data_IF_662288186134
#
_entry.id   IF_662288186134
#
_cell.length_a   1.000
_cell.length_b   1.000
_cell.length_c   1.000
_cell.angle_alpha   90.00
_cell.angle_beta   90.00
_cell.angle_gamma   90.00
#
_symmetry.space_group_name_H-M   'P 1'
#
loop_
_entity.id
_entity.type
_entity.pdbx_description
1 polymer ?
#
# COMPACT_ATOMS: atom_id res chain seq x y z
N UNK A 1 42.07 -48.56 5.81
CA UNK A 1 41.46 -48.03 6.40
C UNK A 1 40.23 -47.68 5.90
N UNK A 2 38.78 -47.33 6.42
CA UNK A 2 37.69 -47.41 5.07
C UNK A 2 36.62 -46.75 6.30
N UNK A 3 36.84 -45.15 5.93
CA UNK A 3 36.30 -44.00 6.29
C UNK A 3 34.74 -44.09 6.03
N UNK A 4 33.81 -44.89 6.89
CA UNK A 4 32.26 -44.21 6.85
C UNK A 4 32.23 -43.12 6.06
N UNK A 5 31.87 -42.32 4.95
CA UNK A 5 31.11 -41.69 5.09
C UNK A 5 28.87 -42.05 5.75
N UNK A 6 29.07 -41.12 6.24
CA UNK A 6 27.85 -40.93 7.10
C UNK A 6 26.32 -40.79 5.71
N UNK A 7 25.26 -41.50 5.63
CA UNK A 7 24.50 -42.21 4.68
C UNK A 7 23.55 -40.98 4.33
N UNK A 8 22.85 -40.29 3.32
CA UNK A 8 21.77 -39.24 2.79
C UNK A 8 20.78 -39.60 4.03
N UNK A 9 20.60 -40.51 4.37
CA UNK A 9 18.70 -41.00 5.48
C UNK A 9 19.40 -40.34 6.76
N UNK A 10 20.82 -40.18 7.20
CA UNK A 10 20.67 -40.15 8.92
C UNK A 10 20.59 -38.79 8.67
N UNK A 11 21.31 -37.77 6.93
CA UNK A 11 21.15 -36.14 7.24
C UNK A 11 20.02 -35.81 7.22
N UNK A 12 18.83 -36.68 6.01
CA UNK A 12 17.69 -36.36 5.80
C UNK A 12 16.56 -36.33 7.32
N UNK A 13 17.05 -37.33 8.24
CA UNK A 13 16.55 -37.63 9.83
C UNK A 13 16.76 -36.24 10.29
N UNK A 14 17.90 -35.84 10.43
CA UNK A 14 18.79 -34.66 11.23
C UNK A 14 17.86 -33.75 10.55
N UNK A 15 17.80 -33.56 9.53
CA UNK A 15 17.38 -31.62 9.22
C UNK A 15 15.65 -32.04 9.42
N UNK A 16 14.98 -33.52 9.60
CA UNK A 16 13.62 -33.18 10.35
C UNK A 16 13.43 -33.18 11.19
N UNK A 17 14.36 -33.59 12.33
CA UNK A 17 14.07 -33.29 14.25
C UNK A 17 15.09 -31.96 14.34
N UNK A 18 15.54 -30.91 13.43
CA UNK A 18 15.91 -29.50 13.20
C UNK A 18 14.77 -28.77 13.10
N UNK A 19 14.11 -29.29 12.26
CA UNK A 19 12.97 -28.22 11.75
C UNK A 19 11.50 -28.31 12.78
N UNK A 20 11.85 -29.85 13.23
CA UNK A 20 10.49 -29.66 14.74
C UNK A 20 11.28 -29.35 15.75
N UNK A 21 12.29 -29.55 16.32
CA UNK A 21 12.85 -28.30 16.98
C UNK A 21 12.75 -26.60 16.73
N UNK A 22 13.13 -26.28 15.88
CA UNK A 22 12.89 -24.89 15.27
C UNK A 22 11.55 -24.87 15.51
N UNK A 23 10.19 -25.57 14.85
CA UNK A 23 9.30 -25.00 15.46
C UNK A 23 8.74 -25.28 17.07
N UNK A 24 9.12 -25.90 17.97
CA UNK A 24 9.10 -25.89 19.04
C UNK A 24 9.71 -24.62 19.84
N UNK A 25 10.62 -23.81 19.25
CA UNK A 25 11.07 -22.63 19.65
C UNK A 25 10.51 -22.12 19.48
N UNK A 26 9.73 -22.04 18.24
CA UNK A 26 8.94 -20.84 18.20
C UNK A 26 7.69 -20.93 19.13
N UNK A 27 7.38 -21.95 18.83
CA UNK A 27 6.12 -22.42 19.98
C UNK A 27 6.51 -21.61 21.21
N UNK A 28 7.22 -21.86 21.96
CA UNK A 28 7.92 -20.98 23.18
C UNK A 28 7.88 -19.92 23.17
N UNK A 29 8.46 -19.49 22.29
CA UNK A 29 8.37 -17.53 22.12
C UNK A 29 7.46 -17.14 22.49
N UNK A 30 5.92 -17.81 21.24
CA UNK A 30 5.05 -17.27 21.45
C UNK A 30 4.37 -17.38 23.13
N UNK A 31 4.81 -18.68 23.68
CA UNK A 31 4.53 -18.80 25.04
C UNK A 31 5.08 -18.00 26.36
N UNK A 32 6.18 -17.67 25.80
CA UNK A 32 7.40 -16.94 26.58
C UNK A 32 6.60 -15.55 26.42
N UNK A 33 6.05 -14.80 25.12
CA UNK A 33 5.55 -13.64 24.94
C UNK A 33 4.08 -13.51 25.34
N UNK A 34 2.94 -14.64 25.34
CA UNK A 34 1.66 -14.68 26.40
C UNK A 34 1.91 -14.82 27.88
N UNK A 35 2.95 -15.56 28.47
CA UNK A 35 3.18 -15.42 29.85
C UNK A 35 4.20 -13.76 30.26
N UNK A 36 4.54 -13.28 29.61
CA UNK A 36 5.03 -11.95 29.87
C UNK A 36 3.97 -11.03 29.85
N UNK A 37 2.76 -11.47 28.81
CA UNK A 37 1.85 -10.81 28.50
C UNK A 37 0.93 -10.75 29.52
N UNK A 38 0.49 -12.11 30.54
CA UNK A 38 0.20 -12.47 32.08
C UNK A 38 0.36 -11.92 33.26
N UNK A 39 1.67 -12.21 32.93
CA UNK A 39 2.53 -11.79 33.97
C UNK A 39 2.41 -10.27 34.34
N UNK A 40 2.36 -9.42 32.74
CA UNK A 40 2.04 -7.60 33.04
C UNK A 40 0.84 -7.32 33.65
N UNK A 41 -0.17 -8.09 33.14
CA UNK A 41 -1.58 -7.96 33.99
C UNK A 41 -1.97 -8.44 35.53
N UNK A 42 -0.87 -9.36 36.07
CA UNK A 42 -0.78 -9.79 37.46
C UNK A 42 -0.53 -8.70 38.07
N UNK A 43 0.35 -7.93 37.50
CA UNK A 43 1.10 -7.00 38.54
C UNK A 43 0.04 -5.49 38.65
N UNK A 44 -1.48 -5.79 38.61
CA UNK A 44 -2.04 -4.95 38.90
C UNK A 44 -2.97 -4.45 40.24
N UNK A 45 -1.34 -4.48 41.43
CA UNK A 45 -1.54 -4.65 42.71
C UNK A 45 -1.38 -3.49 43.33
N UNK A 46 -0.28 -2.65 42.15
CA UNK A 46 -0.20 -0.81 42.18
C UNK A 46 -0.66 -0.37 41.32
N UNK A 47 -1.15 0.49 41.59
CA UNK A 47 -2.10 1.32 40.71
C UNK A 47 -1.37 2.45 39.92
N UNK A 48 -0.40 1.92 38.97
CA UNK A 48 -0.10 2.21 37.94
C UNK A 48 -0.16 1.40 36.38
N UNK A 49 -1.13 2.18 35.69
CA UNK A 49 -1.69 1.77 34.49
C UNK A 49 -0.27 2.17 33.20
N UNK A 50 0.08 1.36 33.29
CA UNK A 50 1.29 0.84 32.42
C UNK A 50 0.36 1.16 31.05
N UNK A 51 0.96 2.17 30.22
CA UNK A 51 0.50 2.41 28.61
C UNK A 51 1.48 0.97 28.09
N UNK A 52 0.15 0.20 26.85
CA UNK A 52 1.28 -0.63 26.48
C UNK A 52 1.23 -0.31 25.10
N UNK A 53 2.38 -0.28 24.48
CA UNK A 53 2.88 0.10 23.17
C UNK A 53 3.45 -0.88 21.97
N UNK A 54 2.95 -1.46 21.21
CA UNK A 54 3.11 -2.05 19.82
C UNK A 54 4.16 -1.55 19.27
N UNK A 55 5.35 -1.90 19.09
CA UNK A 55 6.32 -1.18 17.96
C UNK A 55 6.36 -2.37 16.94
N UNK A 56 5.70 -1.92 15.77
CA UNK A 56 6.07 -3.40 14.47
C UNK A 56 7.41 -3.06 13.54
N UNK A 57 7.99 -3.85 12.93
CA UNK A 57 8.80 -4.26 12.43
C UNK A 57 9.81 -3.35 12.74
N UNK A 58 10.44 -2.99 13.56
CA UNK A 58 11.67 -2.04 13.98
C UNK A 58 12.55 -3.01 14.15
N UNK A 59 12.90 -2.81 12.46
CA UNK A 59 14.27 -3.70 11.79
C UNK A 59 15.44 -3.94 12.81
N UNK A 60 16.17 -2.78 13.22
CA UNK A 60 17.44 -2.99 13.86
C UNK A 60 17.37 -3.08 15.45
N UNK A 61 16.13 -2.76 16.25
CA UNK A 61 16.04 -2.46 17.42
C UNK A 61 16.35 -1.08 17.80
N UNK A 62 16.90 -0.25 17.25
CA UNK A 62 17.23 0.72 17.54
C UNK A 62 16.61 1.36 18.13
N UNK A 63 15.02 1.90 17.61
CA UNK A 63 13.95 2.87 17.80
C UNK A 63 13.54 2.09 19.20
N UNK A 64 12.90 1.06 19.17
CA UNK A 64 12.85 0.07 20.58
C UNK A 64 13.17 0.77 21.83
N UNK A 65 14.78 0.41 21.70
CA UNK A 65 15.55 0.82 22.95
C UNK A 65 15.54 2.13 22.98
N UNK A 66 16.10 3.37 21.90
CA UNK A 66 16.06 4.91 22.17
C UNK A 66 14.60 5.23 22.82
N UNK A 67 13.11 4.27 22.60
CA UNK A 67 12.04 5.12 23.34
C UNK A 67 12.08 4.30 24.24
N UNK A 68 12.02 3.44 24.63
CA UNK A 68 11.99 2.68 25.96
C UNK A 68 12.76 2.98 27.16
N UNK A 69 14.30 3.16 26.49
CA UNK A 69 15.41 3.99 27.88
C UNK A 69 14.41 5.34 28.19
N UNK A 70 13.83 5.85 27.32
CA UNK A 70 13.25 7.37 27.63
C UNK A 70 12.23 7.40 28.26
N UNK A 71 11.58 6.54 28.50
CA UNK A 71 10.17 6.22 29.08
C UNK A 71 9.82 5.15 29.77
N UNK A 72 10.39 4.48 30.93
CA UNK A 72 10.41 3.73 32.00
C UNK A 72 9.23 3.42 32.55
N UNK A 73 8.04 4.32 32.24
CA UNK A 73 6.61 4.15 32.44
C UNK A 73 5.64 3.18 31.62
N UNK A 74 6.42 3.45 30.66
CA UNK A 74 5.61 2.88 29.30
C UNK A 74 6.15 0.98 29.29
N UNK A 75 5.21 0.72 28.88
CA UNK A 75 5.63 -1.00 28.73
C UNK A 75 5.52 -1.37 27.22
N UNK A 76 6.67 -1.59 26.23
CA UNK A 76 6.96 -1.74 25.06
C UNK A 76 7.25 -3.38 24.43
N UNK A 77 6.32 -3.42 23.59
CA UNK A 77 6.13 -4.80 22.58
C UNK A 77 7.12 -4.58 21.38
N UNK A 78 8.29 -4.69 21.52
CA UNK A 78 9.32 -4.31 20.41
C UNK A 78 9.14 -5.74 19.40
N UNK A 79 8.93 -5.52 17.83
CA UNK A 79 8.44 -6.14 17.02
C UNK A 79 9.48 -6.43 15.80
N UNK A 80 9.66 -7.63 15.54
CA UNK A 80 10.66 -7.76 14.18
C UNK A 80 10.08 -8.56 13.34
N UNK A 81 9.84 -8.72 11.67
CA UNK A 81 9.78 -9.77 11.02
C UNK A 81 10.64 -11.06 11.04
N UNK A 82 11.81 -11.01 11.25
CA UNK A 82 13.03 -11.77 10.91
C UNK A 82 12.71 -12.63 12.77
N UNK A 83 13.13 -13.96 11.96
CA UNK A 83 13.02 -14.82 13.48
C UNK A 83 14.47 -14.49 14.41
N UNK A 84 14.72 -14.90 15.22
CA UNK A 84 15.97 -14.23 16.65
C UNK A 84 17.06 -14.45 15.46
N UNK A 85 17.56 -16.02 14.95
CA UNK A 85 18.91 -16.65 14.27
C UNK A 85 18.75 -15.48 13.17
N UNK A 86 18.19 -14.92 11.97
CA UNK A 86 18.08 -14.14 11.06
C UNK A 86 18.76 -12.71 11.51
N UNK A 87 17.95 -12.41 12.59
CA UNK A 87 18.04 -10.65 13.22
C UNK A 87 19.64 -10.97 13.41
N UNK A 88 19.65 -11.82 14.21
CA UNK A 88 21.69 -11.77 14.78
C UNK A 88 22.23 -11.52 13.77
N UNK A 89 22.30 -12.55 12.54
CA UNK A 89 22.74 -12.64 11.35
C UNK A 89 22.84 -11.73 10.58
N UNK A 90 21.78 -10.83 10.68
CA UNK A 90 21.59 -9.87 9.75
C UNK A 90 22.05 -8.06 10.01
N UNK A 91 21.70 -8.31 11.22
CA UNK A 91 21.56 -6.24 11.64
C UNK A 91 22.95 -6.74 13.06
N UNK A 92 23.78 -7.70 13.34
CA UNK A 92 24.47 -7.69 14.23
C UNK A 92 24.75 -7.04 15.76
N UNK A 93 23.62 -7.10 15.99
CA UNK A 93 22.90 -5.97 16.75
C UNK A 93 22.78 -6.65 18.57
N UNK A 94 24.19 -7.20 18.85
CA UNK A 94 24.17 -8.47 19.90
C UNK A 94 23.71 -7.49 21.40
N UNK A 95 24.62 -6.08 20.78
CA UNK A 95 24.77 -4.77 21.98
C UNK A 95 23.59 -4.80 22.50
N UNK A 96 22.99 -4.31 21.44
CA UNK A 96 21.20 -3.94 21.45
C UNK A 96 20.63 -4.38 21.73
N UNK A 97 20.27 -5.54 21.68
CA UNK A 97 19.40 -6.81 22.29
C UNK A 97 19.78 -7.22 23.86
N UNK A 98 20.58 -7.28 24.33
CA UNK A 98 21.52 -6.80 25.96
C UNK A 98 20.93 -5.77 26.48
N UNK A 99 21.00 -4.96 25.94
CA UNK A 99 20.44 -3.59 26.14
C UNK A 99 19.12 -4.14 26.56
N UNK A 100 18.20 -4.16 25.52
CA UNK A 100 16.86 -4.20 25.41
C UNK A 100 16.58 -5.33 26.47
N UNK A 101 16.87 -6.35 26.38
CA UNK A 101 16.52 -7.55 27.40
C UNK A 101 17.28 -6.87 29.24
N UNK A 102 17.78 -5.86 29.47
CA UNK A 102 18.61 -5.49 30.75
C UNK A 102 17.20 -4.21 31.02
N UNK A 103 16.31 -4.16 30.08
CA UNK A 103 14.88 -3.13 30.31
C UNK A 103 13.83 -3.68 30.76
N UNK A 104 13.55 -3.39 31.89
CA UNK A 104 12.13 -4.24 32.73
C UNK A 104 10.85 -3.63 32.11
N UNK A 105 11.48 -3.07 30.94
CA UNK A 105 9.74 -2.49 30.46
C UNK A 105 9.95 -2.52 28.71
N UNK A 106 10.67 -3.78 28.75
CA UNK A 106 10.28 -4.09 27.01
C UNK A 106 9.83 -5.49 27.26
N UNK A 107 9.41 -6.03 26.00
CA UNK A 107 8.98 -7.27 25.54
C UNK A 107 9.71 -7.40 24.12
N UNK A 108 10.53 -8.47 23.83
CA UNK A 108 11.19 -8.80 22.47
C UNK A 108 10.16 -9.78 22.04
N UNK A 109 9.22 -9.87 20.57
CA UNK A 109 8.52 -10.98 20.07
C UNK A 109 9.27 -10.67 18.47
N UNK A 110 9.95 -12.21 18.35
CA UNK A 110 10.44 -11.99 16.93
C UNK A 110 9.25 -13.03 15.90
N UNK A 111 9.47 -13.02 14.42
CA UNK A 111 8.73 -13.55 13.58
C UNK A 111 7.60 -12.65 13.57
N UNK A 112 7.33 -11.49 13.61
CA UNK A 112 5.83 -10.81 13.68
C UNK A 112 5.64 -10.29 12.37
N UNK A 113 4.89 -11.11 11.51
CA UNK A 113 4.18 -10.46 10.62
C UNK A 113 3.16 -9.10 10.83
N UNK A 114 3.62 -7.98 10.50
CA UNK A 114 2.23 -6.51 10.59
C UNK A 114 1.41 -7.03 9.72
N UNK A 115 1.70 -7.37 8.52
CA UNK A 115 0.11 -7.90 7.81
C UNK A 115 -1.02 -9.15 8.32
N UNK A 116 -0.35 -10.07 9.64
CA UNK A 116 -0.87 -10.87 10.15
C UNK A 116 -1.35 -11.23 11.35
N UNK A 117 -1.28 -10.48 12.10
CA UNK A 117 -1.44 -9.66 13.35
C UNK A 117 -1.93 -10.83 14.21
N UNK A 118 -1.66 -11.58 15.42
CA UNK A 118 -2.49 -12.48 16.19
C UNK A 118 -3.59 -11.91 16.41
N UNK A 119 -4.88 -12.53 16.29
CA UNK A 119 -5.95 -12.18 16.85
C UNK A 119 -6.08 -12.13 18.44
N UNK A 120 -5.31 -12.91 19.50
CA UNK A 120 -5.37 -12.79 20.85
C UNK A 120 -4.25 -11.61 21.37
N UNK A 121 -3.94 -10.87 20.64
CA UNK A 121 -3.50 -9.31 20.52
C UNK A 121 -4.88 -8.14 20.93
N UNK A 122 -5.82 -8.73 20.34
CA UNK A 122 -7.39 -7.93 20.42
C UNK A 122 -7.12 -6.85 21.69
N UNK A 123 -6.91 -5.66 21.84
CA UNK A 123 -7.21 -4.68 23.03
C UNK A 123 -6.31 -4.97 23.76
N UNK A 124 -5.47 -4.99 23.03
CA UNK A 124 -4.17 -4.67 24.29
C UNK A 124 -3.16 -3.32 24.10
N UNK A 125 -2.99 -3.25 23.27
CA UNK A 125 -2.15 -2.20 23.10
C UNK A 125 -2.93 -0.75 22.65
N UNK A 126 -2.61 0.49 23.73
CA UNK A 126 -2.99 2.16 23.22
C UNK A 126 -2.50 2.27 22.26
N UNK A 127 -1.22 2.13 21.89
CA UNK A 127 -0.53 2.75 21.07
C UNK A 127 0.57 1.41 20.44
N UNK A 128 0.45 2.10 18.81
CA UNK A 128 0.85 0.83 17.69
C UNK A 128 1.58 2.03 16.86
N UNK A 129 3.11 1.36 16.94
CA UNK A 129 3.97 2.41 15.94
C UNK A 129 4.84 1.19 14.73
N UNK A 130 4.13 2.24 13.75
CA UNK A 130 5.19 1.34 12.81
C UNK A 130 6.20 2.61 12.01
N UNK A 131 7.31 2.55 11.80
CA UNK A 131 8.34 3.52 11.62
C UNK A 131 8.44 3.29 10.16
N UNK A 132 8.58 4.06 8.79
CA UNK A 132 9.22 3.80 7.66
C UNK A 132 8.81 2.05 7.24
N UNK A 133 7.64 1.91 6.91
CA UNK A 133 7.12 0.48 6.60
C UNK A 133 8.39 0.11 5.51
N UNK A 134 8.61 -1.30 5.28
CA UNK A 134 9.45 -1.65 3.72
C UNK A 134 9.23 -3.30 3.55
N UNK A 135 8.77 -2.96 2.31
CA UNK A 135 8.72 -4.65 1.73
C UNK A 135 9.33 -5.80 1.50
N UNK A 136 10.49 -5.14 2.14
CA UNK A 136 11.56 -6.05 1.49
C UNK A 136 12.34 -5.75 0.21
N UNK A 137 13.51 -6.33 -0.25
CA UNK A 137 13.75 -6.27 -1.47
C UNK A 137 14.09 -4.04 -2.09
N UNK A 138 14.43 -4.39 -3.43
CA UNK A 138 14.10 -3.24 -4.15
C UNK A 138 12.64 -2.58 -3.78
N UNK A 139 12.36 -1.51 -3.54
CA UNK A 139 11.41 -0.61 -2.99
C UNK A 139 10.80 -0.72 -4.31
N UNK A 140 9.55 -0.53 -4.25
CA UNK A 140 8.09 -0.91 -5.46
C UNK A 140 7.11 -0.53 -4.80
N UNK A 141 6.66 0.50 -5.15
CA UNK A 141 5.16 0.88 -5.10
C UNK A 141 3.89 0.52 -4.57
N UNK A 142 3.82 -0.51 -5.92
CA UNK A 142 3.16 -1.29 -5.84
C UNK A 142 2.83 -2.40 -4.14
N UNK A 143 4.21 -2.81 -4.11
CA UNK A 143 4.68 -3.71 -3.28
C UNK A 143 4.43 -2.91 -1.92
N UNK A 144 5.05 -1.65 -1.53
CA UNK A 144 4.56 -0.43 -0.59
C UNK A 144 2.79 -0.44 0.04
N UNK A 145 2.36 -0.39 -1.49
CA UNK A 145 0.91 -0.39 -1.38
C UNK A 145 0.16 -1.27 -0.55
N UNK A 146 0.50 -3.35 -1.31
CA UNK A 146 0.30 -3.70 -0.68
C UNK A 146 0.45 -3.93 0.77
N UNK A 147 1.88 -4.07 0.98
CA UNK A 147 2.17 -4.19 2.29
C UNK A 147 1.51 -2.70 3.31
N UNK A 148 1.07 -1.83 2.87
CA UNK A 148 0.30 -1.09 3.62
C UNK A 148 -1.09 -1.20 4.34
N UNK A 149 -2.21 -1.73 3.22
CA UNK A 149 -2.96 -2.31 3.24
C UNK A 149 -3.24 -3.45 3.97
N UNK A 150 -2.47 -4.45 3.96
CA UNK A 150 -2.39 -5.53 4.67
C UNK A 150 -2.18 -5.40 6.19
N UNK A 151 -1.44 -4.17 6.29
CA UNK A 151 -1.25 -3.75 7.80
C UNK A 151 -2.06 -3.52 8.28
N UNK A 152 -3.12 -2.24 7.58
CA UNK A 152 -4.45 -1.42 8.08
C UNK A 152 -5.47 -2.74 8.42
N UNK A 153 -5.35 -3.70 7.34
CA UNK A 153 -6.57 -5.01 7.77
C UNK A 153 -6.10 -5.75 9.32
N UNK A 154 -4.68 -5.85 9.21
CA UNK A 154 -4.53 -6.87 10.25
C UNK A 154 -4.92 -6.21 11.63
N UNK A 155 -4.61 -4.47 11.91
CA UNK A 155 -4.51 -3.25 12.49
C UNK A 155 -6.13 -3.95 13.28
N UNK A 156 -7.28 -3.98 11.96
CA UNK A 156 -8.55 -4.06 12.03
C UNK A 156 -8.90 -4.86 13.33
N UNK A 157 -8.34 -6.31 13.20
CA UNK A 157 -8.55 -7.65 14.22
C UNK A 157 -8.22 -6.92 15.89
N UNK A 158 -7.01 -6.08 15.49
CA UNK A 158 -6.49 -5.47 17.01
C UNK A 158 -6.49 -4.65 18.08
N UNK A 159 -7.28 -3.53 16.98
CA UNK A 159 -7.24 -2.15 17.94
C UNK A 159 -8.53 -1.84 17.90
N UNK A 160 -9.01 -1.28 19.40
CA UNK A 160 -10.35 -0.68 19.58
C UNK A 160 -10.10 1.30 18.82
N UNK A 161 -11.19 1.62 19.41
CA UNK A 161 -12.09 2.78 19.01
C UNK A 161 -10.69 3.77 19.91
N UNK A 162 -10.62 3.54 21.35
CA UNK A 162 -9.46 4.33 21.65
C UNK A 162 -8.12 4.44 21.53
N UNK A 163 -7.46 3.54 21.07
CA UNK A 163 -6.33 2.73 20.13
C UNK A 163 -5.86 3.73 19.16
N UNK A 164 -4.88 3.89 18.83
CA UNK A 164 -4.35 4.56 18.10
C UNK A 164 -2.36 3.90 17.38
N UNK A 165 -3.16 4.20 16.15
CA UNK A 165 -1.83 3.73 14.79
C UNK A 165 -0.61 4.81 14.87
N UNK A 166 0.42 5.24 14.95
CA UNK A 166 1.54 6.10 14.26
C UNK A 166 2.05 5.51 13.25
N UNK A 167 1.79 5.73 12.46
CA UNK A 167 2.40 5.54 10.72
C UNK A 167 3.54 6.89 10.41
N UNK A 168 4.77 6.50 10.74
CA UNK A 168 5.72 7.45 9.83
C UNK A 168 6.21 6.96 8.50
N UNK A 169 6.38 8.18 7.96
CA UNK A 169 6.85 7.98 5.83
C UNK A 169 7.77 8.80 6.18
N UNK A 170 8.41 8.25 5.00
CA UNK A 170 9.36 9.30 4.81
C UNK A 170 8.48 10.85 3.61
N UNK A 171 9.76 11.65 3.71
CA UNK A 171 9.64 12.69 2.39
C UNK A 171 8.93 12.36 1.11
N UNK A 172 7.50 12.61 0.94
CA UNK A 172 7.50 12.84 -0.56
C UNK A 172 6.57 11.14 -0.57
N UNK A 173 6.55 10.49 0.33
CA UNK A 173 5.77 9.26 0.49
C UNK A 173 4.51 9.14 0.64
N UNK A 174 3.82 9.87 1.61
CA UNK A 174 2.33 10.51 2.17
C UNK A 174 1.74 11.05 1.27
N UNK A 175 2.36 11.81 0.71
CA UNK A 175 1.85 13.22 -0.48
C UNK A 175 0.97 13.87 0.27
N UNK A 176 1.33 14.34 1.72
CA UNK A 176 0.23 14.92 2.46
C UNK A 176 1.72 16.10 3.49
N UNK A 177 0.81 17.01 3.95
CA UNK A 177 1.60 18.17 4.77
C UNK A 177 1.24 18.48 5.99
N UNK A 178 2.33 19.05 6.96
CA UNK A 178 1.41 19.00 8.26
C UNK A 178 0.76 20.31 7.88
N UNK A 179 -0.53 20.35 8.27
CA UNK A 179 -1.39 22.01 8.01
C UNK A 179 -1.80 22.10 9.63
N UNK A 180 -1.83 23.59 9.89
CA UNK A 180 -2.39 24.24 11.71
C UNK A 180 -3.68 23.86 11.04
N UNK A 181 -4.55 24.49 10.27
CA UNK A 181 -6.13 23.71 10.44
C UNK A 181 -6.52 22.99 8.76
N UNK A 182 -6.90 21.74 9.02
CA UNK A 182 -7.47 20.91 8.17
C UNK A 182 -8.49 21.09 7.42
N UNK A 183 -8.77 21.97 7.81
CA UNK A 183 -10.42 22.81 6.98
C UNK A 183 -10.10 23.39 6.32
N UNK A 184 -9.93 23.06 4.51
CA UNK A 184 -9.75 23.89 3.47
C UNK A 184 -10.64 24.07 2.37
N UNK A 185 -10.82 25.86 1.71
CA UNK A 185 -11.86 25.93 0.48
C UNK A 185 -11.56 25.63 -0.81
N UNK A 186 -10.55 25.01 -1.09
CA UNK A 186 -9.84 24.15 -2.00
C UNK A 186 -9.84 22.65 -1.87
N UNK A 187 -10.37 21.93 -3.30
CA UNK A 187 -9.72 20.84 -3.10
C UNK A 187 -8.63 20.56 -2.38
N UNK A 188 -8.60 19.19 -1.90
CA UNK A 188 -6.64 18.81 -1.63
C UNK A 188 -5.61 18.56 -2.39
N UNK A 189 -4.84 19.28 -2.84
CA UNK A 189 -3.79 18.78 -3.90
C UNK A 189 -2.78 17.65 -2.87
N UNK A 190 -2.91 16.53 -2.67
CA UNK A 190 -1.98 15.19 -2.28
C UNK A 190 -1.04 15.17 -3.55
N UNK A 191 -0.03 15.98 -3.16
CA UNK A 191 1.74 15.78 -4.43
C UNK A 191 2.04 14.99 -3.86
N UNK A 192 2.44 13.81 -4.72
CA UNK A 192 3.28 12.85 -4.77
C UNK A 192 2.68 11.68 -3.65
N UNK A 193 1.52 11.43 -3.89
CA UNK A 193 0.85 10.56 -2.63
C UNK A 193 0.98 9.66 -3.44
N UNK A 194 2.47 8.59 -3.36
CA UNK A 194 2.49 7.34 -3.91
C UNK A 194 1.74 6.63 -2.99
N UNK A 195 2.25 6.39 -1.97
CA UNK A 195 1.33 5.48 -0.79
C UNK A 195 -0.44 5.23 -0.78
N UNK A 196 -0.89 6.61 -0.71
CA UNK A 196 -2.51 7.03 -0.65
C UNK A 196 -2.65 6.25 0.67
N UNK A 197 -1.93 6.49 1.60
CA UNK A 197 -1.90 5.97 3.12
C UNK A 197 -3.27 6.63 3.46
N UNK A 198 -4.15 7.65 3.37
CA UNK A 198 -5.52 8.17 3.20
C UNK A 198 -6.35 7.02 3.04
N UNK A 199 -6.41 6.79 1.83
CA UNK A 199 -7.19 5.86 1.41
C UNK A 199 -7.59 4.25 1.84
N UNK A 200 -6.06 4.07 1.92
CA UNK A 200 -5.55 2.71 2.38
C UNK A 200 -6.08 1.94 3.54
N UNK A 201 -6.60 3.62 4.45
CA UNK A 201 -6.52 3.30 5.73
C UNK A 201 -8.04 3.43 6.02
N UNK A 202 -8.97 4.37 4.87
CA UNK A 202 -10.16 4.52 5.24
C UNK A 202 -10.99 3.32 4.67
N UNK A 203 -10.47 2.52 3.22
CA UNK A 203 -10.97 0.84 2.79
C UNK A 203 -10.77 0.42 4.81
N UNK A 204 -9.99 0.18 5.11
CA UNK A 204 -9.78 -0.78 6.52
C UNK A 204 -10.77 0.05 8.04
N UNK A 205 -11.20 1.00 7.90
CA UNK A 205 -11.91 1.82 8.65
C UNK A 205 -11.12 2.95 9.11
N UNK A 206 -10.22 3.11 8.95
CA UNK A 206 -9.48 4.18 9.72
C UNK A 206 -9.49 5.43 8.96
N UNK A 207 -9.00 6.18 9.89
CA UNK A 207 -8.98 7.81 9.79
C UNK A 207 -7.82 8.76 10.48
N UNK A 208 -7.42 9.38 9.69
CA UNK A 208 -6.22 10.60 10.61
C UNK A 208 -7.02 11.11 11.47
N UNK A 209 -6.30 11.04 12.78
CA UNK A 209 -6.53 11.95 13.84
C UNK A 209 -5.60 13.40 13.74
N UNK A 210 -4.66 12.98 13.61
CA UNK A 210 -3.50 14.28 13.91
C UNK A 210 -2.13 13.55 12.74
N UNK A 211 -1.30 14.68 12.20
CA UNK A 211 -0.32 14.31 11.72
C UNK A 211 1.00 15.33 12.17
N UNK A 212 1.83 14.82 12.37
CA UNK A 212 2.69 15.43 13.70
C UNK A 212 4.30 15.27 12.53
N UNK A 213 5.31 16.35 12.61
CA UNK A 213 6.70 15.92 11.82
C UNK A 213 7.80 14.64 12.73
N UNK A 214 7.53 13.91 12.19
CA UNK A 214 9.05 13.01 12.95
C UNK A 214 9.95 13.48 13.34
N UNK A 215 9.88 13.10 14.91
CA UNK A 215 11.12 13.69 15.65
C UNK A 215 12.32 12.81 15.71
N UNK A 216 13.20 13.51 14.74
CA UNK A 216 14.27 12.84 14.36
C UNK A 216 14.78 13.10 16.16
N UNK A 217 15.19 14.48 16.67
CA UNK A 217 15.82 14.79 17.81
C UNK A 217 15.89 14.14 18.77
N UNK A 218 14.67 13.93 19.17
CA UNK A 218 14.28 12.92 19.88
C UNK A 218 14.95 11.65 20.23
N UNK A 219 15.09 11.30 19.45
CA UNK A 219 15.37 9.86 18.84
C UNK A 219 16.54 9.91 18.56
N UNK A 220 17.76 10.17 19.47
CA UNK A 220 19.49 10.58 18.68
C UNK A 220 20.05 9.03 18.52
N UNK A 221 20.02 7.97 19.14
CA UNK A 221 20.12 6.95 18.67
C UNK A 221 19.52 6.20 18.38
N UNK A 222 18.24 6.09 17.22
CA UNK A 222 17.51 5.46 16.53
C UNK A 222 18.54 5.66 15.61
N UNK A 223 18.58 4.01 14.62
CA UNK A 223 19.55 4.19 13.27
C UNK A 223 18.00 3.58 12.68
N UNK A 224 17.59 4.32 11.47
CA UNK A 224 16.88 3.82 10.54
C UNK A 224 17.79 2.96 9.50
N UNK A 225 17.36 1.99 9.19
CA UNK A 225 17.83 0.58 8.34
C UNK A 225 17.47 0.39 7.26
N UNK A 226 17.50 0.61 6.01
CA UNK A 226 16.49 1.04 4.60
C UNK A 226 17.15 0.52 3.53
N UNK A 227 18.53 0.17 3.24
CA UNK A 227 18.87 0.00 1.96
C UNK A 227 19.79 -0.95 2.04
N UNK A 228 19.37 -2.07 1.57
CA UNK A 228 20.11 -3.53 1.09
C UNK A 228 21.20 -3.85 2.09
N UNK A 229 20.63 -4.70 3.43
CA UNK A 229 21.57 -4.79 4.08
C UNK A 229 23.34 -3.34 5.02
N UNK A 230 22.75 -2.55 4.32
CA UNK A 230 23.73 -1.68 4.58
C UNK A 230 23.01 -0.25 5.69
N UNK A 231 23.69 -0.06 6.76
CA UNK A 231 22.98 0.97 7.95
C UNK A 231 23.00 2.04 7.28
N UNK A 232 22.93 2.27 5.96
CA UNK A 232 22.39 3.45 5.26
C UNK A 232 20.53 3.89 6.24
N UNK A 233 19.99 4.85 6.41
CA UNK A 233 18.99 5.42 6.89
C UNK A 233 18.12 6.04 6.00
N UNK A 234 16.68 5.68 5.95
CA UNK A 234 15.99 6.47 4.98
C UNK A 234 16.31 8.12 5.20
N UNK A 235 15.75 8.71 4.38
CA UNK A 235 15.77 10.76 4.71
C UNK A 235 14.58 10.30 5.40
N UNK A 236 14.80 10.75 6.65
CA UNK A 236 13.61 10.90 7.76
C UNK A 236 13.84 12.52 8.46
N UNK A 237 14.86 13.19 8.32
CA UNK A 237 14.86 14.38 8.81
C UNK A 237 13.81 15.69 8.84
N UNK A 238 12.92 15.17 7.86
CA UNK A 238 11.28 15.93 7.60
C UNK A 238 10.21 14.97 7.12
N UNK A 239 10.02 13.69 7.92
CA UNK A 239 9.51 12.50 7.62
C UNK A 239 8.14 12.81 8.46
N UNK A 240 6.92 12.41 8.14
CA UNK A 240 5.86 12.74 9.01
C UNK A 240 5.24 11.51 9.53
N UNK A 241 4.81 11.29 10.65
CA UNK A 241 4.06 10.47 11.99
C UNK A 241 2.52 10.98 11.54
N UNK A 242 1.78 9.60 10.63
CA UNK A 242 0.32 10.28 10.72
C UNK A 242 0.24 9.11 11.48
N UNK A 243 -0.96 9.55 12.94
CA UNK A 243 -1.51 9.58 13.67
C UNK A 243 -3.32 8.38 13.35
N UNK A 244 -3.32 7.72 13.12
CA UNK A 244 -4.87 6.68 12.82
C UNK A 244 -5.76 6.32 14.03
N UNK A 245 -6.95 6.76 13.99
CA UNK A 245 -7.52 5.72 14.53
C UNK A 245 -8.33 4.88 13.80
N UNK A 246 -8.71 3.87 14.40
CA UNK A 246 -10.58 3.11 14.38
C UNK A 246 -11.38 3.43 14.54
N UNK A 247 -12.69 3.39 13.46
CA UNK A 247 -13.74 4.03 13.56
C UNK A 247 -14.93 2.57 12.75
N UNK A 248 -15.44 2.58 14.31
CA UNK A 248 -16.73 1.07 13.75
C UNK A 248 -17.61 1.63 13.02
N UNK A 249 -17.59 2.16 11.44
CA UNK A 249 -18.83 2.30 10.51
C UNK A 249 -18.44 1.45 9.34
N UNK A 250 -17.64 0.36 9.14
CA UNK A 250 -18.01 -0.45 8.40
C UNK A 250 -19.04 -1.72 8.23
N UNK A 251 -19.89 -2.03 9.34
CA UNK A 251 -21.12 -2.29 9.63
C UNK A 251 -22.06 -1.59 9.37
N UNK A 252 -22.14 -0.66 8.92
CA UNK A 252 -23.26 0.66 8.48
C UNK A 252 -23.70 0.49 7.14
N UNK A 253 -24.94 0.62 6.92
CA UNK A 253 -26.07 0.65 5.75
C UNK A 253 -25.26 1.79 4.89
N UNK A 254 -25.08 2.32 4.02
CA UNK A 254 -24.69 3.73 3.10
C UNK A 254 -25.92 4.49 3.48
N UNK A 255 -26.90 4.41 3.57
CA UNK A 255 -27.84 5.26 3.85
C UNK A 255 -27.86 5.68 5.51
N UNK A 256 -27.35 4.88 6.83
CA UNK A 256 -27.14 5.13 7.95
C UNK A 256 -25.36 6.11 7.97
N UNK A 257 -24.92 5.47 6.90
CA UNK A 257 -23.54 6.60 6.99
C UNK A 257 -23.95 8.21 6.17
N UNK A 258 -24.80 8.02 5.77
CA UNK A 258 -24.67 9.20 4.84
C UNK A 258 -25.54 10.25 6.15
N UNK A 259 -26.47 9.69 6.81
CA UNK A 259 -27.25 10.64 7.71
C UNK A 259 -26.30 10.78 8.65
N UNK A 260 -25.66 9.94 9.38
CA UNK A 260 -24.87 9.87 10.60
C UNK A 260 -23.15 10.82 10.04
N UNK A 261 -22.76 10.85 9.22
CA UNK A 261 -22.06 11.93 8.76
C UNK A 261 -22.24 13.28 9.38
N UNK A 262 -21.19 14.35 9.57
CA UNK A 262 -21.43 15.63 9.79
C UNK A 262 -21.86 16.41 8.42
N UNK A 263 -22.57 17.15 8.22
CA UNK A 263 -23.37 18.05 6.86
C UNK A 263 -22.21 18.73 6.49
N UNK A 264 -21.73 18.44 5.12
CA UNK A 264 -20.76 18.92 4.78
C UNK A 264 -20.68 20.65 4.65
N UNK A 265 -20.44 21.16 4.47
CA UNK A 265 -20.44 22.53 4.25
C UNK A 265 -20.16 22.73 2.71
N UNK A 266 -20.72 22.90 1.84
CA UNK A 266 -20.27 23.13 0.38
C UNK A 266 -19.25 24.30 0.25
N UNK A 267 -17.96 23.44 -0.62
CA UNK A 267 -16.87 24.15 -1.06
C UNK A 267 -15.61 24.00 0.19
N UNK A 268 -16.37 23.08 1.30
CA UNK A 268 -14.94 23.11 2.60
C UNK A 268 -14.28 21.69 2.43
N UNK A 269 -13.45 21.11 2.36
CA UNK A 269 -12.81 19.89 2.64
C UNK A 269 -11.79 20.01 4.03
N UNK A 270 -11.74 18.24 3.94
CA UNK A 270 -10.72 18.05 4.92
C UNK A 270 -9.39 17.98 4.62
N UNK A 271 -8.23 18.33 5.25
CA UNK A 271 -7.19 18.11 4.10
C UNK A 271 -6.61 16.16 4.39
N UNK A 272 -6.99 15.78 5.21
CA UNK A 272 -6.86 14.72 5.94
C UNK A 272 -7.73 13.93 5.93
N UNK A 273 -8.88 13.98 4.66
CA UNK A 273 -9.99 12.89 4.78
C UNK A 273 -9.81 12.34 2.99
N UNK A 274 -9.97 11.32 2.74
CA UNK A 274 -10.58 10.94 1.19
C UNK A 274 -11.33 11.50 0.82
N UNK A 275 -11.27 11.73 -0.60
CA UNK A 275 -12.41 12.46 -1.07
C UNK A 275 -12.46 11.70 -2.54
N UNK A 276 -13.58 11.70 -3.29
CA UNK A 276 -13.67 11.11 -4.36
C UNK A 276 -14.59 12.08 -5.61
N UNK A 277 -14.25 12.06 -6.49
CA UNK A 277 -14.50 12.68 -7.83
C UNK A 277 -15.54 11.88 -8.69
N UNK A 278 -16.65 12.29 -9.29
CA UNK A 278 -17.23 11.69 -10.34
C UNK A 278 -17.84 13.03 -11.52
N UNK A 279 -17.53 12.84 -12.52
CA UNK A 279 -18.57 13.61 -13.51
C UNK A 279 -19.76 12.72 -13.86
N UNK A 280 -21.24 13.43 -13.79
CA UNK A 280 -22.03 12.68 -14.19
C UNK A 280 -22.69 13.05 -15.48
N UNK A 281 -23.47 12.72 -16.38
CA UNK A 281 -23.72 13.19 -17.22
C UNK A 281 -25.83 13.27 -17.16
N UNK A 282 -26.32 14.15 -17.09
CA UNK A 282 -27.82 14.11 -16.62
C UNK A 282 -28.45 14.32 -18.14
N UNK A 283 -28.96 13.34 -18.65
CA UNK A 283 -30.02 13.72 -20.31
C UNK A 283 -31.74 14.55 -19.43
N UNK A 284 -31.87 15.69 -20.17
CA UNK A 284 -33.29 16.41 -19.45
C UNK A 284 -34.62 15.88 -20.59
N UNK A 285 -35.11 14.92 -20.29
CA UNK A 285 -36.90 15.14 -21.07
C UNK A 285 -37.59 16.24 -21.08
N UNK A 286 -37.31 17.07 -19.89
CA UNK A 286 -37.90 18.20 -19.46
C UNK A 286 -37.03 19.34 -19.77
N UNK A 287 -37.72 20.39 -19.58
CA UNK A 287 -36.98 21.82 -19.77
C UNK A 287 -36.23 22.05 -18.99
N UNK A 288 -34.82 22.65 -19.66
CA UNK A 288 -33.35 22.72 -18.71
C UNK A 288 -33.52 23.08 -17.51
N UNK A 289 -34.06 24.79 -17.30
CA UNK A 289 -33.94 24.76 -15.93
C UNK A 289 -34.52 23.53 -15.04
N UNK A 290 -36.15 23.13 -15.38
CA UNK A 290 -36.36 22.14 -13.93
C UNK A 290 -35.66 20.94 -14.15
N UNK A 291 -35.00 20.43 -15.29
CA UNK A 291 -34.17 19.31 -15.56
C UNK A 291 -32.91 19.39 -14.84
N UNK A 292 -32.19 20.51 -14.37
CA UNK A 292 -31.18 21.04 -13.43
C UNK A 292 -31.72 20.92 -11.89
N UNK A 293 -32.68 22.19 -11.42
CA UNK A 293 -33.70 21.52 -9.87
C UNK A 293 -33.51 20.20 -9.89
N UNK A 294 -33.89 19.21 -11.15
CA UNK A 294 -33.80 18.15 -10.54
C UNK A 294 -32.68 16.88 -10.00
N UNK A 295 -31.82 17.40 -11.46
CA UNK A 295 -30.34 16.98 -11.19
C UNK A 295 -29.77 16.97 -9.84
N UNK A 296 -30.05 18.30 -9.17
CA UNK A 296 -29.22 18.69 -8.17
C UNK A 296 -30.23 18.19 -6.86
N UNK A 297 -31.46 17.97 -6.78
CA UNK A 297 -32.28 17.43 -6.01
C UNK A 297 -31.82 15.88 -5.63
N UNK A 298 -31.48 15.10 -6.98
CA UNK A 298 -31.14 13.85 -6.89
C UNK A 298 -29.39 13.62 -6.62
N UNK A 299 -28.48 14.16 -6.94
CA UNK A 299 -27.58 14.47 -6.12
C UNK A 299 -27.29 14.49 -4.97
N UNK A 300 -28.08 15.50 -4.43
CA UNK A 300 -28.01 15.56 -2.71
C UNK A 300 -28.94 14.80 -2.21
N UNK A 301 -29.87 14.16 -2.43
CA UNK A 301 -30.42 13.33 -2.20
C UNK A 301 -29.71 11.40 -2.33
N UNK A 302 -28.44 11.35 -3.46
CA UNK A 302 -27.97 10.42 -3.39
C UNK A 302 -26.30 10.43 -2.31
N UNK A 303 -25.83 11.23 -2.38
CA UNK A 303 -24.90 11.73 -1.60
C UNK A 303 -25.15 12.06 -0.17
N UNK A 304 -26.34 12.68 0.69
CA UNK A 304 -26.67 13.07 1.28
C UNK A 304 -25.48 14.03 2.41
N UNK A 305 -25.03 13.62 3.26
CA UNK A 305 -24.45 14.62 4.40
C UNK A 305 -22.39 14.42 4.11
N UNK A 306 -22.39 13.74 2.27
CA UNK A 306 -21.01 13.81 2.52
C UNK A 306 -21.01 14.43 0.90
N UNK A 307 -22.12 14.94 0.78
CA UNK A 307 -21.91 15.66 -0.44
C UNK A 307 -21.44 16.38 -0.25
N UNK A 308 -19.60 17.04 -1.14
CA UNK A 308 -18.93 17.90 -0.70
C UNK A 308 -18.98 19.46 -1.36
N UNK A 309 -19.32 19.06 -2.83
CA UNK A 309 -18.97 20.40 -4.11
C UNK A 309 -19.99 19.67 -5.18
N UNK A 310 -20.73 20.22 -5.77
CA UNK A 310 -21.31 19.76 -7.02
C UNK A 310 -20.65 20.84 -7.97
N UNK A 311 -19.96 20.74 -9.32
CA UNK A 311 -20.03 21.82 -10.02
C UNK A 311 -20.52 21.69 -11.83
N UNK A 312 -20.94 22.26 -12.27
CA UNK A 312 -21.39 22.12 -13.67
C UNK A 312 -20.20 22.20 -15.14
N UNK A 313 -19.49 21.19 -15.64
CA UNK A 313 -18.57 21.46 -16.66
C UNK A 313 -19.30 21.90 -17.93
N UNK A 314 -19.25 23.24 -17.78
CA UNK A 314 -20.10 24.27 -19.04
C UNK A 314 -19.84 23.46 -20.69
N UNK A 315 -18.33 23.27 -20.39
CA UNK A 315 -17.36 23.02 -21.65
C UNK A 315 -17.76 21.75 -22.34
N UNK A 316 -18.59 20.43 -21.32
CA UNK A 316 -19.08 19.52 -21.96
C UNK A 316 -20.94 19.38 -22.31
N UNK A 317 -21.21 20.63 -22.07
CA UNK A 317 -22.98 20.76 -22.64
C UNK A 317 -22.76 20.57 -24.06
N UNK A 318 -23.68 19.12 -24.48
CA UNK A 318 -24.45 18.52 -25.31
C UNK A 318 -25.51 18.20 -25.52
N UNK A 319 -26.07 18.14 -26.59
CA UNK A 319 -27.12 17.68 -26.49
C UNK A 319 -27.07 15.96 -27.51
N UNK A 320 -28.20 15.05 -26.97
CA UNK A 320 -28.15 13.69 -27.31
C UNK A 320 -29.78 13.71 -28.64
N UNK A 321 -29.04 13.65 -29.97
CA UNK A 321 -29.48 13.37 -31.28
C UNK A 321 -30.71 12.73 -31.32
N UNK A 322 -31.00 11.92 -30.51
CA UNK A 322 -32.18 10.57 -30.79
C UNK A 322 -32.73 10.49 -29.71
N UNK A 323 -33.75 10.74 -29.05
CA UNK A 323 -34.76 11.94 -28.77
C UNK A 323 -33.40 13.05 -28.87
N UNK A 324 -34.21 14.29 -29.02
CA UNK A 324 -33.43 15.13 -28.90
C UNK A 324 -33.76 16.21 -27.58
N UNK A 325 -32.46 15.58 -26.74
CA UNK A 325 -32.64 16.14 -25.42
C UNK A 325 -30.94 16.61 -24.76
N UNK A 326 -31.86 18.13 -24.17
CA UNK A 326 -30.42 18.51 -23.59
C UNK A 326 -29.28 17.48 -22.40
N UNK A 327 -28.05 17.65 -22.63
CA UNK A 327 -27.46 17.07 -21.70
C UNK A 327 -26.64 17.80 -20.62
N UNK A 328 -26.39 17.91 -19.71
CA UNK A 328 -25.59 18.36 -18.62
C UNK A 328 -24.43 17.33 -18.08
N UNK A 329 -23.65 17.88 -17.80
CA UNK A 329 -22.23 17.27 -17.02
C UNK A 329 -21.46 17.82 -15.82
N UNK A 330 -22.45 17.13 -14.77
CA UNK A 330 -21.90 17.81 -13.42
C UNK A 330 -21.01 16.76 -12.71
N UNK A 331 -19.80 17.49 -12.42
CA UNK A 331 -18.94 16.96 -11.26
C UNK A 331 -19.07 16.94 -9.99
N UNK A 332 -19.35 15.88 -9.30
CA UNK A 332 -19.51 15.66 -8.25
C UNK A 332 -18.61 15.27 -7.29
N UNK A 333 -17.82 16.13 -5.81
CA UNK A 333 -17.51 15.78 -4.89
C UNK A 333 -18.01 15.42 -4.19
N UNK A 334 -16.99 13.81 -3.19
CA UNK A 334 -18.17 13.85 -1.56
C UNK A 334 -16.89 13.35 -0.86
N UNK A 335 -17.12 13.93 0.18
CA UNK A 335 -16.07 13.31 1.32
C UNK A 335 -16.92 13.09 2.80
N UNK A 336 -16.53 12.35 3.29
CA UNK A 336 -16.82 11.79 4.60
C UNK A 336 -15.46 12.84 5.73
N UNK A 337 -15.87 13.37 6.95
CA UNK A 337 -15.36 14.08 7.86
C UNK A 337 -15.09 12.93 9.04
N UNK A 338 -16.29 12.80 9.79
CA UNK A 338 -16.29 12.17 10.76
C UNK A 338 -15.57 10.58 10.80
N UNK A 339 -16.48 10.33 9.87
CA UNK A 339 -16.36 8.47 9.75
C UNK A 339 -15.44 8.30 8.01
N UNK A 340 -14.48 7.19 8.03
CA UNK A 340 -13.64 6.78 7.06
C UNK A 340 -14.71 6.18 5.93
N UNK A 341 -14.46 6.68 4.67
CA UNK A 341 -15.39 6.36 3.38
C UNK A 341 -13.91 6.00 2.54
N UNK A 342 -14.49 4.86 2.16
CA UNK A 342 -13.20 3.84 1.28
C UNK A 342 -14.48 2.77 0.54
N UNK A 343 -13.97 2.07 -0.29
CA UNK A 343 -14.83 1.09 -0.99
C UNK A 343 -14.68 -0.16 -0.10
N UNK A 344 -16.00 -0.60 0.27
CA UNK A 344 -15.92 -1.62 1.08
C UNK A 344 -15.27 -2.80 0.26
N UNK A 345 -14.04 -3.33 0.46
CA UNK A 345 -14.41 -5.05 0.38
C UNK A 345 -15.63 -6.01 0.55
N UNK A 346 -16.33 -6.30 -0.94
CA UNK A 346 -17.29 -6.80 -0.56
C UNK A 346 -16.76 -8.63 -0.13
N UNK A 347 -16.80 -9.14 0.46
CA UNK A 347 -16.25 -10.54 1.30
C UNK A 347 -16.95 -11.28 -0.49
N UNK A 348 -16.35 -11.72 -1.52
CA UNK A 348 -16.11 -12.35 -2.34
C UNK A 348 -15.30 -13.46 -1.79
N UNK A 349 -15.88 -14.65 -1.79
CA UNK A 349 -15.84 -16.14 -1.02
C UNK A 349 -14.12 -15.59 -2.13
N UNK A 350 -13.37 -16.64 -1.21
CA UNK A 350 -12.60 -17.80 -1.45
C UNK A 350 -12.02 -18.01 -3.00
N UNK A 351 -12.06 -17.16 -4.09
CA UNK A 351 -11.75 -17.76 -5.23
C UNK A 351 -10.41 -17.26 -5.28
N UNK A 352 -9.22 -18.05 -4.71
CA UNK A 352 -8.20 -18.19 -4.91
C UNK A 352 -7.55 -17.56 -6.09
N UNK A 353 -6.69 -16.16 -5.71
CA UNK A 353 -6.07 -15.69 -6.52
C UNK A 353 -4.38 -16.33 -5.91
N UNK A 354 -4.19 -17.42 -6.41
CA UNK A 354 -2.56 -18.02 -5.59
C UNK A 354 -1.58 -17.28 -5.80
N UNK A 355 -1.37 -16.07 -5.47
CA UNK A 355 -0.32 -15.31 -5.08
C UNK A 355 1.16 -15.83 -4.30
N UNK A 356 0.89 -16.66 -4.17
CA UNK A 356 1.96 -17.26 -3.07
C UNK A 356 2.98 -18.60 -4.61
N UNK A 357 3.30 -18.44 -5.36
CA UNK A 357 3.86 -18.98 -6.34
C UNK A 357 5.29 -18.67 -5.71
N UNK A 358 5.60 -19.07 -4.42
CA UNK A 358 7.08 -19.34 -4.44
C UNK A 358 7.55 -20.01 -4.76
N UNK A 359 8.67 -19.81 -5.59
CA UNK A 359 9.64 -20.66 -6.68
C UNK A 359 10.88 -20.34 -5.73
N UNK A 360 11.09 -20.75 -4.42
CA UNK A 360 12.10 -21.29 -4.08
C UNK A 360 12.50 -22.42 -5.00
N UNK A 361 13.96 -22.29 -5.26
CA UNK A 361 14.14 -23.63 -5.89
C UNK A 361 14.76 -24.53 -4.69
N UNK A 362 14.13 -25.71 -5.15
CA UNK A 362 14.76 -27.16 -4.93
C UNK A 362 13.68 -28.16 -5.03
N UNK A 363 13.94 -28.96 -5.58
CA UNK A 363 13.58 -30.49 -6.43
C UNK A 363 12.24 -30.75 -6.14
N UNK A 364 11.27 -31.88 -7.22
CA UNK A 364 10.10 -32.64 -7.08
C UNK A 364 9.91 -32.86 -8.29
N UNK A 365 10.29 -34.17 -9.01
CA UNK A 365 10.05 -34.36 -10.48
C UNK A 365 8.56 -34.73 -10.77
N UNK A 366 8.27 -34.91 -10.06
CA UNK A 366 7.05 -35.60 -10.30
C UNK A 366 5.37 -34.25 -10.09
N UNK A 367 6.41 -33.45 -9.18
CA UNK A 367 5.11 -32.09 -9.71
C UNK A 367 5.42 -31.07 -10.89
N UNK A 368 7.05 -31.27 -11.78
CA UNK A 368 6.74 -30.70 -12.58
C UNK A 368 6.13 -31.28 -13.68
N UNK A 369 6.15 -32.52 -13.55
CA UNK A 369 4.48 -32.88 -14.85
C UNK A 369 2.88 -32.57 -14.69
N UNK A 370 2.95 -32.62 -13.37
CA UNK A 370 1.81 -32.19 -12.88
C UNK A 370 0.86 -30.31 -13.41
N UNK A 371 2.21 -29.80 -13.20
CA UNK A 371 1.86 -28.67 -13.16
C UNK A 371 2.08 -28.51 -15.20
N UNK A 372 2.98 -29.24 -15.71
CA UNK A 372 3.02 -28.42 -17.25
C UNK A 372 1.36 -29.72 -17.78
N UNK A 373 1.07 -30.28 -17.52
CA UNK A 373 -0.13 -30.85 -18.09
C UNK A 373 -1.17 -29.81 -17.60
N UNK A 374 -1.46 -29.14 -16.21
CA UNK A 374 -2.30 -28.38 -15.71
C UNK A 374 -2.29 -27.22 -16.55
N UNK A 375 -0.78 -26.54 -17.09
CA UNK A 375 -0.91 -25.37 -18.12
C UNK A 375 -0.91 -25.77 -19.07
N UNK A 376 -0.73 -27.17 -19.92
CA UNK A 376 -1.25 -27.37 -20.98
C UNK A 376 -2.91 -27.24 -20.90
N UNK A 377 -3.92 -27.91 -20.18
CA UNK A 377 -5.06 -28.06 -20.14
C UNK A 377 -5.59 -26.41 -19.72
N UNK A 378 -4.72 -25.51 -19.46
CA UNK A 378 -5.11 -24.26 -19.49
C UNK A 378 -5.07 -23.72 -20.74
N UNK A 379 -3.91 -23.82 -21.59
CA UNK A 379 -3.53 -23.77 -22.85
C UNK A 379 -4.59 -23.67 -23.83
N UNK A 380 -5.22 -24.94 -23.65
CA UNK A 380 -6.23 -25.34 -24.57
C UNK A 380 -7.77 -25.05 -24.27
N UNK A 381 -7.69 -24.30 -22.94
CA UNK A 381 -8.82 -23.38 -22.69
C UNK A 381 -8.76 -22.53 -22.95
N UNK A 382 -7.54 -22.12 -22.73
CA UNK A 382 -7.40 -20.47 -23.65
C UNK A 382 -7.69 -20.05 -25.24
N UNK A 383 -7.54 -21.22 -25.46
CA UNK A 383 -7.42 -20.94 -26.99
C UNK A 383 -8.91 -21.55 -27.82
N UNK A 384 -9.55 -21.97 -27.08
CA UNK A 384 -11.13 -21.84 -27.66
C UNK A 384 -11.81 -20.77 -27.15
N UNK A 385 -12.13 -19.96 -27.13
CA UNK A 385 -12.71 -18.83 -26.94
C UNK A 385 -12.16 -17.67 -27.99
N UNK A 386 -12.52 -18.07 -29.20
CA UNK A 386 -12.01 -16.83 -29.98
C UNK A 386 -13.07 -15.82 -30.29
N UNK A 387 -13.47 -15.35 -29.64
CA UNK A 387 -14.18 -13.31 -30.06
C UNK A 387 -12.96 -12.66 -30.63
N UNK A 388 -14.23 -11.68 -31.28
CA UNK A 388 -13.17 -10.67 -31.32
C UNK A 388 -12.24 -10.11 -30.69
N UNK A 389 -10.74 -9.90 -31.53
CA UNK A 389 -9.25 -9.25 -30.59
C UNK A 389 -9.86 -7.71 -31.14
N UNK A 390 -9.76 -7.05 -29.73
CA UNK A 390 -9.86 -5.70 -29.55
C UNK A 390 -8.74 -5.51 -29.67
N UNK A 391 -8.49 -4.42 -30.21
CA UNK A 391 -6.82 -3.96 -30.60
C UNK A 391 -7.07 -2.39 -29.90
N UNK A 392 -6.00 -2.08 -29.04
CA UNK A 392 -5.70 -0.65 -28.93
C UNK A 392 -4.34 0.14 -29.31
N UNK A 393 -4.58 1.22 -29.96
CA UNK A 393 -3.68 2.51 -30.68
C UNK A 393 -3.43 2.96 -29.39
N UNK A 394 -1.99 2.59 -28.68
CA UNK A 394 -1.41 3.48 -27.93
C UNK A 394 -0.32 4.57 -28.16
N UNK A 395 -0.34 6.05 -27.67
CA UNK A 395 0.82 7.09 -27.79
C UNK A 395 1.72 7.00 -26.42
N UNK A 396 2.78 6.37 -26.52
CA UNK A 396 3.46 6.69 -25.52
C UNK A 396 4.79 7.86 -25.28
N UNK A 397 5.11 8.78 -24.20
CA UNK A 397 5.89 9.49 -24.18
C UNK A 397 7.24 8.68 -23.29
N UNK A 398 8.21 8.70 -23.66
CA UNK A 398 9.47 8.08 -22.59
C UNK A 398 10.68 9.39 -22.77
N UNK A 399 10.71 9.70 -21.75
CA UNK A 399 11.19 10.74 -20.98
C UNK A 399 12.67 9.81 -20.84
N UNK A 400 14.05 11.02 -20.85
CA UNK A 400 15.37 10.45 -20.64
C UNK A 400 15.87 11.19 -19.41
N UNK A 401 16.63 10.79 -18.58
CA UNK A 401 16.95 11.46 -17.08
C UNK A 401 17.44 12.64 -17.96
N UNK A 402 18.85 12.94 -19.09
CA UNK A 402 19.13 14.26 -18.94
C UNK A 402 18.81 14.56 -20.84
N UNK A 403 19.96 15.75 -21.06
CA UNK A 403 20.19 16.34 -22.56
C UNK A 403 21.58 15.21 -23.11
N UNK A 404 22.04 14.44 -22.04
CA UNK A 404 23.48 13.62 -22.60
C UNK A 404 22.80 12.45 -23.29
N UNK A 405 21.91 11.72 -22.55
CA UNK A 405 21.26 10.57 -23.28
C UNK A 405 21.03 10.48 -24.59
N UNK A 406 21.25 9.23 -25.35
CA UNK A 406 21.47 9.16 -26.35
C UNK A 406 20.32 8.71 -27.09
N UNK A 407 19.48 9.32 -27.39
CA UNK A 407 17.68 8.76 -27.75
C UNK A 407 17.58 7.95 -28.89
N UNK A 408 18.75 8.04 -29.88
CA UNK A 408 18.56 7.17 -30.91
C UNK A 408 18.66 5.65 -29.97
N UNK A 409 19.63 5.42 -29.17
CA UNK A 409 19.86 4.41 -28.53
C UNK A 409 18.80 3.65 -27.48
N UNK A 410 17.82 4.73 -27.07
CA UNK A 410 16.73 4.07 -26.19
C UNK A 410 15.67 4.08 -27.32
N UNK A 411 15.32 4.53 -28.58
CA UNK A 411 14.08 4.40 -29.87
C UNK A 411 14.52 2.80 -29.56
N UNK A 412 15.93 2.19 -30.43
CA UNK A 412 16.76 1.09 -30.74
C UNK A 412 16.43 -0.16 -29.00
N UNK A 413 16.41 0.52 -28.56
CA UNK A 413 16.18 -0.25 -26.94
C UNK A 413 14.39 -0.39 -26.87
N UNK A 414 13.83 0.82 -26.82
CA UNK A 414 12.44 0.15 -26.44
C UNK A 414 11.69 -0.19 -27.89
N UNK A 415 12.40 -0.28 -28.80
CA UNK A 415 11.76 -1.37 -30.09
C UNK A 415 12.28 -2.71 -29.59
N UNK A 416 13.09 -2.98 -29.64
CA UNK A 416 13.65 -4.47 -29.00
C UNK A 416 13.05 -4.94 -28.49
N UNK A 417 11.56 -4.76 -27.26
CA UNK A 417 11.02 -5.28 -26.70
C UNK A 417 9.62 -5.80 -27.74
N UNK A 418 9.58 -7.42 -27.79
CA UNK A 418 8.77 -8.46 -28.33
C UNK A 418 8.09 -8.98 -27.41
N UNK A 419 6.46 -8.57 -28.01
CA UNK A 419 6.07 -9.47 -27.04
C UNK A 419 4.28 -9.89 -28.27
N UNK A 420 3.97 -10.65 -27.90
CA UNK A 420 2.88 -11.37 -28.89
C UNK A 420 1.58 -11.05 -28.86
N UNK A 421 1.28 -10.00 -29.64
CA UNK A 421 0.05 -9.11 -29.88
C UNK A 421 1.01 -7.28 -29.57
N UNK A 422 2.01 -7.15 -29.87
CA UNK A 422 2.86 -5.94 -29.90
C UNK A 422 2.92 -5.36 -30.60
N UNK A 423 3.16 -4.37 -31.33
CA UNK A 423 3.19 -3.87 -32.78
C UNK A 423 3.81 -2.21 -32.59
N UNK A 424 4.83 -1.87 -32.76
CA UNK A 424 5.37 -0.73 -32.50
C UNK A 424 5.42 -0.56 -34.05
N UNK A 425 4.54 1.25 -33.46
CA UNK A 425 4.18 2.43 -34.76
C UNK A 425 5.63 2.82 -35.37
N UNK A 426 5.55 4.32 -35.65
CA UNK A 426 6.13 5.52 -36.20
C UNK A 426 6.43 6.06 -34.40
N UNK A 427 7.87 6.63 -34.48
CA UNK A 427 7.99 7.65 -33.32
C UNK A 427 8.73 9.17 -33.44
N UNK A 428 8.82 9.82 -32.67
CA UNK A 428 8.76 11.34 -33.28
C UNK A 428 9.82 12.08 -32.12
N UNK A 429 10.43 12.63 -32.14
CA UNK A 429 11.57 13.31 -31.04
C UNK A 429 10.31 14.98 -30.80
N UNK A 430 10.06 15.27 -29.45
CA UNK A 430 9.14 16.43 -29.17
C UNK A 430 9.77 17.07 -27.62
N UNK A 431 10.34 18.23 -28.07
CA UNK A 431 11.11 19.10 -26.76
C UNK A 431 9.98 19.12 -25.97
N UNK A 432 10.82 19.36 -24.35
CA UNK A 432 10.45 19.57 -23.18
C UNK A 432 10.53 21.01 -22.79
N UNK A 433 11.86 20.88 -23.06
CA UNK A 433 12.56 22.27 -22.77
C UNK A 433 13.53 22.17 -22.28
N UNK A 434 14.80 23.63 -21.98
CA UNK A 434 15.79 22.73 -21.80
C UNK A 434 16.83 22.32 -22.20
N UNK A 435 17.02 22.06 -23.47
CA UNK A 435 17.56 21.02 -23.91
C UNK A 435 17.15 19.91 -24.54
N UNK A 436 16.17 19.14 -23.51
CA UNK A 436 15.66 18.11 -23.59
C UNK A 436 14.63 17.42 -24.22
N UNK A 437 14.49 16.82 -25.21
CA UNK A 437 13.71 15.89 -25.90
C UNK A 437 13.04 14.62 -25.00
N UNK A 438 11.86 14.42 -25.21
CA UNK A 438 11.38 13.13 -25.18
C UNK A 438 10.78 12.31 -27.01
N UNK A 439 10.98 11.48 -26.39
CA UNK A 439 10.45 10.04 -27.38
C UNK A 439 9.03 9.81 -27.22
N UNK A 440 7.70 10.36 -28.52
CA UNK A 440 6.70 10.06 -28.51
C UNK A 440 6.50 9.16 -29.70
N UNK A 441 6.41 7.90 -29.25
CA UNK A 441 6.51 6.60 -29.75
C UNK A 441 4.72 5.79 -29.55
N UNK A 442 4.25 5.82 -31.00
CA UNK A 442 3.14 4.72 -31.43
C UNK A 442 3.07 3.73 -31.00
N UNK A 443 2.21 2.48 -30.21
CA UNK A 443 2.48 1.21 -30.47
C UNK A 443 0.87 0.49 -30.58
N UNK A 444 0.80 -0.71 -30.92
CA UNK A 444 -0.99 -1.22 -31.29
C UNK A 444 -0.41 -2.56 -30.51
N UNK A 445 -1.47 -2.21 -29.41
CA UNK A 445 -1.65 -3.47 -28.92
C UNK A 445 -3.15 -4.53 -28.94
N UNK A 446 -3.00 -5.49 -28.50
CA UNK A 446 -3.97 -6.77 -28.25
C UNK A 446 -4.29 -6.91 -27.03
N UNK A 447 -5.85 -6.30 -26.82
CA UNK A 447 -6.07 -5.99 -25.50
C UNK A 447 -5.90 -7.06 -24.15
N UNK A 448 -6.20 -8.31 -25.18
CA UNK A 448 -6.43 -9.88 -24.39
C UNK A 448 -4.84 -10.22 -24.13
N UNK A 449 -3.90 -10.07 -24.58
CA UNK A 449 -2.58 -10.35 -24.65
C UNK A 449 -1.52 -9.42 -23.52
N UNK A 450 -1.24 -8.26 -24.35
CA UNK A 450 -0.72 -7.44 -23.79
C UNK A 450 -1.19 -6.45 -22.98
N UNK A 451 -0.66 -6.34 -21.40
CA UNK A 451 -1.22 -4.78 -20.50
C UNK A 451 -0.56 -3.67 -21.48
N UNK A 452 -0.74 -2.60 -21.25
CA UNK A 452 0.01 -1.09 -21.17
C UNK A 452 0.57 -1.11 -19.99
N UNK A 453 0.08 -1.88 -19.17
CA UNK A 453 0.74 -0.96 -17.46
C UNK A 453 2.00 -2.25 -17.60
N UNK A 454 2.15 -3.51 -17.93
CA UNK A 454 3.15 -4.05 -18.09
C UNK A 454 4.19 -3.96 -19.56
N UNK A 455 3.98 -2.99 -20.58
CA UNK A 455 4.78 -2.91 -21.31
C UNK A 455 5.56 -1.50 -20.84
N UNK A 456 4.61 -0.26 -19.50
CA UNK A 456 5.15 0.57 -19.42
C UNK A 456 6.33 -0.06 -18.14
N UNK A 457 5.43 -0.90 -17.30
CA UNK A 457 6.60 -1.73 -16.83
C UNK A 457 7.74 -2.10 -16.87
N UNK A 458 7.96 -2.80 -18.13
CA UNK A 458 8.92 -3.63 -18.93
C UNK A 458 10.08 -2.29 -19.33
N UNK A 459 9.49 -1.30 -19.80
CA UNK A 459 10.01 0.20 -20.79
C UNK A 459 11.13 0.40 -19.37
N UNK A 460 10.43 0.55 -18.11
CA UNK A 460 11.07 1.20 -17.04
C UNK A 460 12.38 0.91 -16.38
N UNK A 461 12.14 -1.06 -16.27
CA UNK A 461 12.20 -2.06 -16.10
C UNK A 461 13.77 -2.31 -16.63
N UNK A 462 13.76 -2.40 -17.83
CA UNK A 462 14.73 -2.96 -18.99
C UNK A 462 15.79 -1.88 -18.99
N UNK A 463 15.66 -0.86 -19.21
CA UNK A 463 15.91 0.31 -19.40
C UNK A 463 15.91 1.82 -18.83
N UNK A 464 16.39 1.39 -17.40
CA UNK A 464 16.33 2.36 -16.32
C UNK A 464 17.65 3.34 -16.57
N UNK A 465 18.75 3.07 -17.38
CA UNK A 465 19.43 3.63 -17.39
C UNK A 465 19.78 4.96 -18.40
N UNK A 466 18.31 4.79 -18.76
CA UNK A 466 18.45 5.68 -20.31
C UNK A 466 16.60 6.37 -19.96
N UNK A 467 15.81 5.62 -19.47
CA UNK A 467 14.94 5.81 -19.12
C UNK A 467 14.03 6.65 -17.88
N UNK A 468 14.21 7.94 -17.43
CA UNK A 468 13.45 8.29 -16.06
C UNK A 468 12.01 8.26 -15.77
N UNK A 469 11.38 8.00 -16.97
CA UNK A 469 9.90 8.02 -17.07
C UNK A 469 9.05 7.71 -18.23
N UNK A 470 7.88 7.01 -18.28
CA UNK A 470 7.14 6.98 -19.72
C UNK A 470 5.37 7.05 -18.98
N UNK A 471 5.06 7.86 -20.08
CA UNK A 471 3.49 8.69 -19.89
C UNK A 471 2.89 8.05 -20.53
N UNK A 472 1.39 7.86 -20.98
CA UNK A 472 0.49 7.70 -21.77
C UNK A 472 -0.41 9.01 -22.31
N UNK A 473 -0.22 9.28 -23.69
CA UNK A 473 -0.55 10.67 -23.75
C UNK A 473 -2.10 10.51 -24.59
N UNK A 474 -1.71 9.43 -25.46
CA UNK A 474 -3.07 8.90 -25.61
C UNK A 474 -3.51 7.54 -26.09
N UNK A 475 -4.58 7.04 -25.60
CA UNK A 475 -5.43 5.78 -25.44
C UNK A 475 -6.46 5.54 -26.63
N UNK A 476 -6.31 5.11 -27.54
CA UNK A 476 -7.87 4.99 -28.64
C UNK A 476 -7.31 3.52 -29.01
N UNK A 477 -8.96 3.01 -28.76
CA UNK A 477 -9.16 1.59 -28.78
C UNK A 477 -9.89 1.93 -30.57
N UNK A 478 -9.32 0.62 -31.01
CA UNK A 478 -9.28 0.55 -32.49
C UNK A 478 -10.28 -0.61 -32.72
#
# INVERSE_FOLDING_TARGET
MTVFLPGSADVAKILKEQTALVKKVDELASLVAKLQLELASLREGQVITNRHVLILGDGNLSFSLAIASSDPETIYFATVFDSREEFIRKYRAEDTLRDLEALRNVVLVFGVDATDLPAHWKDKFDTIIMNFPHPGGKTNLKKSKILLSGIFKSLQKIMDNDSQFLLSLAIGQSGIEKVENPLMKELPKHKKDSWQAIYLGAEQGFIIDSVEIFDTERFRSYKSSGYKDTMKGFNNREGLTLAFKKCDNQGKKLEEFRRDEVKAQEGVFHYYRPYYSQDLSFLYKINETEGEVLALKLLKALAGNCLAEVTEIKSLRSICPDPELPNRIYRIVWQGVKFPMGPKEETAGDDDFDLFGSEDEEEDEAKKKIVEERLAAYAEKKSKKAGPIAKSSVILDVKPWDDETDLAEMEKLVRSIEMDGLVWGGGKLLPIGYGIKKLQIITVIEDLKVSVDDLIEKIQGDFEDHVQSVDIVAFNKI
#
